data_IF_621817904834
#
_entry.id   IF_621817904834
#
_cell.length_a   1.000
_cell.length_b   1.000
_cell.length_c   1.000
_cell.angle_alpha   90.00
_cell.angle_beta   90.00
_cell.angle_gamma   90.00
#
_symmetry.space_group_name_H-M   'P 1'
#
loop_
_entity.id
_entity.type
_entity.pdbx_description
1 polymer ?
#
# COMPACT_ATOMS: atom_id res chain seq x y z
N UNK A 1 4.47 13.10 7.06
CA UNK A 1 3.48 12.03 6.39
C UNK A 1 4.05 10.98 5.49
N UNK A 2 3.54 9.50 5.19
CA UNK A 2 4.20 8.47 4.47
C UNK A 2 2.90 8.65 3.75
N UNK A 3 2.82 7.86 2.26
CA UNK A 3 1.79 7.64 1.77
C UNK A 3 2.47 6.14 0.90
N UNK A 4 1.57 5.73 0.10
CA UNK A 4 1.63 4.61 -0.82
C UNK A 4 0.77 4.81 -1.68
N UNK A 5 0.81 4.47 -2.68
CA UNK A 5 -0.08 4.60 -4.41
C UNK A 5 -0.55 3.51 -4.42
N UNK A 6 -1.71 2.85 -4.66
CA UNK A 6 -2.21 1.43 -5.04
C UNK A 6 -2.54 1.12 -6.62
N UNK A 7 -1.83 0.66 -7.21
CA UNK A 7 -1.91 0.49 -8.74
C UNK A 7 -2.87 -1.15 -8.57
N UNK A 8 -3.84 -1.34 -9.77
CA UNK A 8 -4.16 -2.55 -10.38
C UNK A 8 -4.38 -2.58 -11.36
N UNK A 9 -3.59 -3.68 -12.11
CA UNK A 9 -3.30 -3.90 -13.46
C UNK A 9 -2.64 -1.97 -14.29
N UNK A 10 -1.98 -1.95 -13.86
CA UNK A 10 -1.38 -0.51 -14.31
C UNK A 10 -2.17 0.55 -14.18
N UNK A 11 -3.01 0.43 -13.46
CA UNK A 11 -4.03 1.38 -13.37
C UNK A 11 -4.38 2.06 -11.42
N UNK A 12 -4.36 3.07 -11.13
CA UNK A 12 -4.52 3.82 -9.88
C UNK A 12 -5.60 3.43 -9.40
N UNK A 13 -5.41 3.05 -7.96
CA UNK A 13 -7.07 2.29 -7.25
C UNK A 13 -7.22 3.34 -6.46
N UNK A 14 -6.28 3.88 -5.90
CA UNK A 14 -6.08 4.64 -4.62
C UNK A 14 -5.05 4.66 -3.53
N UNK A 15 -5.09 5.30 -2.51
CA UNK A 15 -4.00 5.33 -1.61
C UNK A 15 -4.24 5.35 0.10
N UNK A 16 -2.90 4.92 0.50
CA UNK A 16 -3.00 4.43 1.82
C UNK A 16 -1.81 5.47 2.19
N UNK A 17 -2.47 6.23 3.51
CA UNK A 17 -1.55 6.80 3.78
C UNK A 17 -1.44 7.18 5.09
N UNK A 18 -0.29 8.00 6.47
CA UNK A 18 -0.25 7.74 7.48
C UNK A 18 0.21 8.87 8.03
N UNK A 19 -0.98 9.09 8.85
CA UNK A 19 -0.65 10.72 9.44
C UNK A 19 0.35 10.80 10.59
N UNK A 20 0.48 11.54 11.35
CA UNK A 20 0.87 12.18 12.39
C UNK A 20 0.79 11.31 13.88
N UNK A 21 -0.31 10.48 13.74
CA UNK A 21 -1.32 9.69 14.64
C UNK A 21 -1.10 8.50 14.39
N UNK A 22 -0.04 7.95 13.22
CA UNK A 22 0.67 6.52 13.15
C UNK A 22 -0.59 5.55 12.52
N UNK A 23 -1.81 6.35 12.16
CA UNK A 23 -3.34 5.41 11.86
C UNK A 23 -2.86 5.04 10.27
N UNK A 24 -3.24 3.82 9.66
CA UNK A 24 -3.43 3.69 8.33
C UNK A 24 -4.58 4.23 8.46
N UNK A 25 -4.72 5.04 6.55
CA UNK A 25 -5.69 5.32 6.45
C UNK A 25 -5.45 5.07 5.05
N UNK A 26 -6.90 4.72 4.30
CA UNK A 26 -6.72 4.55 2.38
C UNK A 26 -8.14 5.20 2.13
N UNK A 27 -7.91 5.82 1.08
CA UNK A 27 -9.17 6.10 -0.30
C UNK A 27 -8.89 5.93 -1.42
N UNK A 28 -9.97 5.36 -2.36
CA UNK A 28 -9.93 5.18 -3.39
C UNK A 28 -9.97 6.31 -4.30
N UNK A 29 -9.28 5.99 -5.16
CA UNK A 29 -9.05 7.34 -6.38
C UNK A 29 -10.48 7.15 -7.14
N UNK A 30 -10.82 8.69 -7.53
CA UNK A 30 -12.01 8.52 -7.97
C UNK A 30 -12.11 7.61 -9.46
N UNK A 31 -11.49 7.15 -10.32
CA UNK A 31 -11.59 6.50 -11.70
C UNK A 31 -11.77 4.80 -10.99
N UNK A 32 -11.29 4.72 -9.98
CA UNK A 32 -11.62 3.31 -9.66
C UNK A 32 -12.85 2.27 -10.11
N UNK A 33 -12.83 1.77 -10.54
CA UNK A 33 -14.09 0.99 -10.72
C UNK A 33 -13.79 -0.23 -9.63
N UNK A 34 -13.46 -1.02 -8.96
CA UNK A 34 -13.53 -2.34 -8.53
C UNK A 34 -12.91 -2.36 -7.27
N UNK A 35 -13.14 -3.19 -5.88
CA UNK A 35 -12.47 -2.57 -4.93
C UNK A 35 -11.45 -3.67 -5.04
N UNK A 36 -10.19 -2.96 -4.04
CA UNK A 36 -8.90 -4.00 -4.33
C UNK A 36 -9.14 -5.52 -2.93
N UNK A 37 -9.76 -5.04 -2.09
CA UNK A 37 -9.89 -6.11 -1.34
C UNK A 37 -11.49 -6.23 -0.87
N UNK A 38 -12.69 -7.32 -0.87
CA UNK A 38 -13.57 -7.12 0.20
C UNK A 38 -13.59 -6.48 1.58
N UNK A 39 -12.73 -6.43 1.96
CA UNK A 39 -12.55 -5.26 3.45
C UNK A 39 -12.78 -4.15 2.86
N UNK A 40 -12.37 -3.40 1.99
CA UNK A 40 -12.40 -2.04 1.20
C UNK A 40 -13.49 -1.89 0.26
N UNK A 41 -14.47 -2.11 0.39
CA UNK A 41 -15.49 -1.24 -0.44
C UNK A 41 -15.68 -0.06 -1.43
N UNK A 42 -15.71 -0.08 -2.69
CA UNK A 42 -15.51 1.55 -2.82
C UNK A 42 -16.21 2.34 -2.47
N UNK A 43 -17.16 2.09 -1.61
CA UNK A 43 -18.06 3.33 -1.21
C UNK A 43 -17.55 3.37 -0.04
N UNK A 44 -16.13 3.11 0.10
CA UNK A 44 -15.58 3.62 1.56
C UNK A 44 -16.07 3.13 2.88
N UNK A 45 -17.04 2.01 3.11
CA UNK A 45 -17.72 1.79 4.31
C UNK A 45 -16.65 0.79 5.34
N UNK A 46 -15.72 1.31 5.58
CA UNK A 46 -14.70 0.74 6.47
C UNK A 46 -14.23 0.91 7.75
N UNK A 47 -14.28 -0.27 8.40
CA UNK A 47 -13.58 0.94 10.34
C UNK A 47 -12.23 0.93 9.86
N UNK A 48 -11.62 1.96 10.38
CA UNK A 48 -10.56 2.68 10.94
C UNK A 48 -9.17 2.09 10.71
N UNK A 49 -9.32 0.20 11.65
CA UNK A 49 -8.34 -0.03 11.56
C UNK A 49 -8.27 -0.79 10.41
N UNK A 50 -9.42 -1.04 9.44
CA UNK A 50 -8.90 -1.88 8.23
C UNK A 50 -7.67 -1.89 7.14
N UNK A 51 -7.91 -0.73 6.73
CA UNK A 51 -6.12 -0.69 5.66
C UNK A 51 -5.45 -0.73 6.49
N UNK A 52 -4.99 -0.77 7.58
CA UNK A 52 -3.73 -0.76 8.24
C UNK A 52 -3.41 -2.73 7.95
N UNK A 53 -4.48 -3.19 8.42
CA UNK A 53 -5.59 -4.72 8.74
C UNK A 53 -4.52 -5.46 7.58
N UNK A 54 -5.32 -4.55 6.38
CA UNK A 54 -5.26 -5.15 5.11
C UNK A 54 -3.35 -5.15 4.33
N UNK A 55 -2.93 -3.89 5.07
CA UNK A 55 -1.45 -4.06 4.08
C UNK A 55 -0.33 -5.22 5.37
N UNK A 56 -0.75 -5.38 6.68
CA UNK A 56 -0.12 -5.98 7.29
C UNK A 56 -0.51 -7.64 6.70
N UNK A 57 -1.31 -7.80 6.16
CA UNK A 57 -2.09 -9.03 5.90
C UNK A 57 -0.84 -9.45 4.16
N UNK A 58 -0.12 -8.48 3.59
CA UNK A 58 0.45 -8.53 2.49
C UNK A 58 2.19 -8.95 3.30
N UNK A 59 2.24 -8.35 4.61
CA UNK A 59 3.49 -8.78 4.60
C UNK A 59 3.72 -10.47 5.52
N UNK A 60 4.74 -10.47 5.87
CA UNK A 60 5.21 -11.71 6.83
C UNK A 60 4.55 -11.49 8.27
N UNK A 61 4.07 -11.61 9.32
CA UNK A 61 3.35 -11.50 10.61
C UNK A 61 5.10 -11.14 11.46
N UNK A 62 6.23 -11.92 10.91
CA UNK A 62 7.28 -11.86 12.29
C UNK A 62 8.23 -10.65 11.81
N UNK A 63 8.42 -9.87 12.84
CA UNK A 63 8.95 -8.68 12.85
C UNK A 63 10.67 -9.08 12.02
N UNK A 64 11.26 -10.35 12.59
CA UNK A 64 12.89 -10.70 11.72
C UNK A 64 12.53 -10.77 10.58
N UNK A 65 11.36 -11.15 9.62
CA UNK A 65 11.39 -11.23 8.39
C UNK A 65 11.02 -10.05 7.38
N UNK A 66 10.64 -9.00 8.15
CA UNK A 66 9.96 -7.88 7.89
C UNK A 66 11.38 -6.79 7.81
N UNK A 67 12.37 -7.31 9.17
CA UNK A 67 13.50 -6.38 9.08
C UNK A 67 14.52 -6.87 8.01
N UNK A 68 14.33 -8.46 7.37
CA UNK A 68 15.32 -8.99 6.82
C UNK A 68 14.81 -8.18 4.99
N UNK A 69 13.22 -8.06 4.86
CA UNK A 69 12.77 -7.84 3.67
C UNK A 69 13.27 -6.09 3.79
N UNK A 70 13.45 -5.33 4.87
CA UNK A 70 13.66 -4.06 4.74
C UNK A 70 15.14 -4.00 4.21
N UNK A 71 16.05 -4.87 4.91
CA UNK A 71 17.67 -5.05 4.09
C UNK A 71 17.80 -5.58 3.19
N UNK A 72 16.50 -6.26 2.34
CA UNK A 72 17.05 -6.92 1.40
C UNK A 72 16.81 -6.16 -0.05
N UNK A 73 15.34 -5.31 0.05
CA UNK A 73 15.01 -4.53 -1.06
C UNK A 73 15.37 -3.24 -0.77
N UNK A 74 15.85 -2.85 0.44
CA UNK A 74 16.37 -1.34 0.76
C UNK A 74 15.29 -0.83 0.82
N UNK A 75 14.43 -0.54 1.62
CA UNK A 75 13.66 -0.15 2.15
C UNK A 75 13.82 1.04 3.35
N UNK A 76 12.89 2.05 3.56
CA UNK A 76 13.60 2.92 4.08
C UNK A 76 12.85 2.91 5.81
N UNK A 77 12.24 2.05 6.21
CA UNK A 77 12.04 1.31 7.38
C UNK A 77 11.48 -0.01 7.28
N UNK A 78 11.06 -0.51 8.46
CA UNK A 78 9.82 -1.84 8.31
C UNK A 78 8.63 -1.28 8.34
N UNK A 79 8.31 -0.38 8.15
CA UNK A 79 6.45 -0.30 8.58
C UNK A 79 6.01 -0.63 6.81
N UNK A 80 4.75 -0.85 7.30
CA UNK A 80 4.08 -1.43 6.17
C UNK A 80 4.21 -1.15 4.54
N UNK A 81 4.18 0.87 4.82
CA UNK A 81 4.12 1.40 3.67
C UNK A 81 5.19 1.34 3.05
N UNK A 82 6.60 1.58 3.70
CA UNK A 82 7.89 1.33 2.86
C UNK A 82 8.38 0.46 2.42
N UNK A 83 8.05 -0.91 2.99
CA UNK A 83 7.97 -2.16 2.69
C UNK A 83 7.50 -2.35 0.88
N UNK A 84 6.21 -2.13 1.22
CA UNK A 84 5.33 -1.94 0.11
C UNK A 84 5.74 -1.51 -1.12
N UNK A 85 6.23 -0.36 -1.16
CA UNK A 85 6.84 0.62 -1.90
C UNK A 85 7.93 -0.02 -2.53
N UNK A 86 8.82 -0.82 -1.34
CA UNK A 86 9.78 -1.04 -2.19
C UNK A 86 10.18 -2.40 -2.68
N UNK A 87 8.76 -3.08 -2.34
CA UNK A 87 8.74 -4.26 -3.03
C UNK A 87 8.32 -4.89 -4.22
N UNK A 88 8.26 -5.49 -5.11
CA UNK A 88 7.04 -6.22 -6.44
C UNK A 88 5.87 -7.22 -5.43
N UNK A 89 4.49 -6.59 -5.44
CA UNK A 89 3.70 -7.11 -4.97
C UNK A 89 2.98 -8.17 -5.98
N UNK A 90 2.82 -9.75 -6.16
CA UNK A 90 1.94 -10.28 -7.28
C UNK A 90 0.53 -10.03 -7.27
N UNK A 91 0.15 -10.57 -8.09
CA UNK A 91 -1.70 -10.87 -8.71
C UNK A 91 -1.86 -9.45 -9.32
N UNK A 92 -1.05 -8.42 -9.64
CA UNK A 92 -1.04 -7.34 -10.40
C UNK A 92 -1.16 -5.76 -9.42
N UNK A 93 -1.36 -6.40 -8.13
CA UNK A 93 -1.30 -5.06 -7.09
C UNK A 93 -0.31 -4.63 -6.95
N UNK A 94 0.48 -3.18 -6.90
CA UNK A 94 1.89 -2.87 -6.86
C UNK A 94 2.03 -1.57 -6.06
N UNK A 95 2.54 -0.66 -5.48
CA UNK A 95 2.83 -0.15 -4.60
C UNK A 95 3.97 1.14 -5.16
N UNK A 96 3.79 2.15 -5.18
CA UNK A 96 4.42 3.21 -5.55
C UNK A 96 4.41 4.47 -4.27
N UNK A 97 5.86 5.14 -4.30
CA UNK A 97 5.50 6.35 -3.18
C UNK A 97 5.05 7.62 -4.17
N UNK A 98 4.84 7.64 -5.39
CA UNK A 98 4.44 9.05 -6.24
C UNK A 98 2.69 8.53 -6.96
N UNK A 99 2.05 9.25 -7.80
CA UNK A 99 0.63 8.65 -8.15
C UNK A 99 1.03 8.76 -9.57
N UNK A 100 2.06 8.12 -9.74
CA UNK A 100 2.73 7.84 -11.44
C UNK A 100 3.55 6.50 -11.24
N UNK A 101 3.25 5.74 -12.67
CA UNK A 101 4.09 4.98 -12.85
C UNK A 101 5.65 4.79 -13.12
N UNK A 102 6.06 6.18 -13.24
CA UNK A 102 7.46 6.32 -13.03
C UNK A 102 8.29 6.33 -14.33
N UNK A 103 8.33 5.79 -14.21
CA UNK A 103 9.03 5.63 -15.55
C UNK A 103 9.29 6.08 -16.86
N UNK A 104 8.71 6.36 -16.69
CA UNK A 104 8.96 6.96 -17.66
C UNK A 104 9.02 7.48 -18.27
N UNK A 105 9.40 7.76 -18.64
CA UNK A 105 9.85 8.10 -18.95
C UNK A 105 9.80 9.00 -19.30
N UNK A 106 9.89 9.19 -19.80
CA UNK A 106 9.90 10.35 -20.14
C UNK A 106 10.62 10.65 -20.43
#
# INVERSE_FOLDING_TARGET
MREAYAWLQNRLVGRFFKGSDDVTRFEYAPEASAPISLSLPLDGSWQADVPGAFLDGLLPDNDSEREAMRRWFGAASADPLDLLVATDTTGGLFFTSIPELGEITS
#
